data_IF_508315142473
#
_entry.id   IF_508315142473
#
_cell.length_a   1.000
_cell.length_b   1.000
_cell.length_c   1.000
_cell.angle_alpha   90.00
_cell.angle_beta   90.00
_cell.angle_gamma   90.00
#
_symmetry.space_group_name_H-M   'P 1'
#
loop_
_entity.id
_entity.type
_entity.pdbx_description
1 polymer ?
#
# COMPACT_ATOMS: atom_id res chain seq x y z
N UNK A 1 1.61 -10.10 17.99
CA UNK A 1 1.43 -9.79 16.99
C UNK A 1 0.46 -9.88 16.01
N UNK A 2 -0.32 -10.39 16.45
CA UNK A 2 -1.72 -10.69 15.54
C UNK A 2 -2.52 -9.22 15.46
N UNK A 3 -2.36 -8.69 16.89
CA UNK A 3 -3.26 -7.31 17.18
C UNK A 3 -2.52 -6.68 16.39
N UNK A 4 -0.90 -6.45 15.59
CA UNK A 4 -0.82 -5.61 14.69
C UNK A 4 -0.79 -5.48 13.47
N UNK A 5 -1.49 -6.81 13.17
CA UNK A 5 -2.38 -6.96 11.96
C UNK A 5 -3.62 -6.51 11.71
N UNK A 6 -4.40 -6.60 12.58
CA UNK A 6 -5.83 -6.12 12.96
C UNK A 6 -6.14 -4.77 12.83
N UNK A 7 -4.92 -4.00 13.02
CA UNK A 7 -5.03 -2.47 12.99
C UNK A 7 -5.18 -2.40 11.39
N UNK A 8 -4.94 -3.15 10.84
CA UNK A 8 -4.70 -2.80 9.12
C UNK A 8 -6.17 -3.74 8.52
N UNK A 9 -6.87 -2.85 7.96
CA UNK A 9 -7.87 -3.31 7.30
C UNK A 9 -8.44 -3.27 6.29
N UNK A 10 -8.08 -3.94 5.01
CA UNK A 10 -8.61 -3.46 4.03
C UNK A 10 -9.41 -2.71 3.80
N UNK A 11 -9.74 -1.28 2.94
CA UNK A 11 -11.00 -0.46 2.90
C UNK A 11 -11.05 -0.36 1.50
N UNK A 12 -12.34 -0.41 0.95
CA UNK A 12 -13.07 -0.40 -0.43
C UNK A 12 -13.18 1.18 -0.75
N UNK A 13 -13.32 1.55 -1.79
CA UNK A 13 -13.37 3.22 -2.24
C UNK A 13 -14.65 4.03 -1.20
N UNK A 14 -15.63 2.54 -2.02
CA UNK A 14 -17.27 2.97 -1.27
C UNK A 14 -17.65 3.10 0.54
N UNK A 15 -16.42 2.50 0.87
CA UNK A 15 -16.71 2.43 2.38
C UNK A 15 -15.82 3.14 3.14
N UNK A 16 -14.79 4.26 2.22
CA UNK A 16 -13.95 4.95 2.75
C UNK A 16 -15.03 5.75 3.35
N UNK A 17 -14.37 6.53 4.48
CA UNK A 17 -15.30 7.68 5.48
C UNK A 17 -13.92 8.86 5.72
N UNK A 18 -12.68 8.43 5.91
CA UNK A 18 -12.25 9.65 6.30
C UNK A 18 -10.83 9.58 4.64
N UNK A 19 -10.62 10.45 4.09
CA UNK A 19 -9.55 10.53 3.72
C UNK A 19 -8.82 11.63 3.79
N UNK A 20 -7.27 11.37 4.24
CA UNK A 20 -6.46 11.69 4.76
C UNK A 20 -5.52 12.05 3.63
N UNK A 21 -4.97 13.68 3.86
CA UNK A 21 -3.93 14.23 2.85
C UNK A 21 -2.53 13.80 3.49
N UNK A 22 -1.67 12.57 2.45
CA UNK A 22 -0.99 12.64 3.16
C UNK A 22 0.50 13.28 2.84
N UNK A 23 0.71 14.02 1.76
CA UNK A 23 1.66 14.42 0.96
C UNK A 23 1.52 15.18 -0.28
N UNK A 24 2.10 16.06 -0.91
CA UNK A 24 1.70 16.25 -2.04
C UNK A 24 2.64 15.29 -3.15
N UNK A 25 2.49 15.12 -4.71
CA UNK A 25 2.66 14.21 -5.45
C UNK A 25 4.13 13.90 -5.42
N UNK A 26 4.64 15.44 -5.00
CA UNK A 26 5.89 15.94 -5.43
C UNK A 26 7.08 14.94 -4.51
N UNK A 27 6.60 14.82 -2.90
CA UNK A 27 7.13 14.30 -2.30
C UNK A 27 7.35 12.99 -1.95
N UNK A 28 6.78 12.37 -3.24
CA UNK A 28 7.13 10.60 -3.63
C UNK A 28 7.60 10.46 -4.85
N UNK A 29 8.69 9.39 -4.68
CA UNK A 29 9.25 9.00 -5.89
C UNK A 29 8.53 8.19 -7.16
N UNK A 30 9.27 8.69 -8.26
CA UNK A 30 8.61 8.17 -9.38
C UNK A 30 8.55 6.49 -9.62
N UNK A 31 7.53 5.98 -10.11
CA UNK A 31 7.82 4.15 -9.78
C UNK A 31 8.50 3.81 -8.68
N UNK A 32 7.62 4.13 -7.73
CA UNK A 32 8.71 3.63 -6.37
C UNK A 32 7.47 3.86 -5.08
N UNK A 33 8.35 3.49 -3.81
CA UNK A 33 7.02 3.47 -2.60
C UNK A 33 8.15 4.49 -1.37
N UNK A 34 6.95 5.12 -0.79
CA UNK A 34 7.35 5.69 0.69
C UNK A 34 6.41 5.38 1.77
N UNK A 35 6.76 5.91 2.75
CA UNK A 35 5.68 5.11 3.82
C UNK A 35 5.26 6.75 4.52
N UNK A 36 4.15 6.43 4.99
CA UNK A 36 3.31 7.48 5.22
C UNK A 36 2.63 7.38 6.51
N UNK A 37 2.85 8.24 7.59
CA UNK A 37 2.44 7.88 9.09
C UNK A 37 0.95 8.07 9.10
N UNK A 38 -0.52 7.04 8.77
CA UNK A 38 -1.67 7.49 9.70
C UNK A 38 -1.70 6.90 10.93
N UNK A 39 -2.37 7.91 11.83
CA UNK A 39 -2.36 7.69 13.73
C UNK A 39 -1.47 6.62 13.98
N UNK A 40 -1.31 5.36 14.44
CA UNK A 40 -0.74 4.27 14.91
C UNK A 40 -0.13 3.15 13.51
N UNK A 41 -0.38 3.53 12.10
CA UNK A 41 -0.32 2.50 11.26
C UNK A 41 0.93 3.08 10.10
N UNK A 42 1.76 2.33 9.54
CA UNK A 42 2.40 3.23 8.84
C UNK A 42 1.86 2.28 7.59
N UNK A 43 1.72 3.19 6.25
CA UNK A 43 1.09 3.17 5.21
C UNK A 43 2.06 3.13 3.91
N UNK A 44 2.22 1.94 3.29
CA UNK A 44 3.32 2.06 1.88
C UNK A 44 2.44 2.69 1.12
N UNK A 45 2.89 3.55 -0.05
CA UNK A 45 2.85 4.69 -1.37
C UNK A 45 3.07 4.08 -2.38
N UNK A 46 2.25 4.06 -2.87
CA UNK A 46 3.61 3.83 -4.49
C UNK A 46 2.67 4.52 -5.57
N UNK A 47 3.89 5.14 -6.23
CA UNK A 47 3.14 5.95 -7.11
C UNK A 47 3.89 5.01 -8.78
N UNK A 48 2.76 4.76 -9.24
CA UNK A 48 3.12 4.20 -10.95
C UNK A 48 3.00 5.15 -11.51
N UNK A 49 4.12 5.46 -11.98
CA UNK A 49 4.06 7.25 -13.10
C UNK A 49 3.92 6.10 -14.36
N UNK A 50 4.17 5.43 -14.69
CA UNK A 50 4.13 4.83 -16.46
C UNK A 50 2.86 4.66 -16.54
N UNK A 51 2.02 4.26 -15.11
CA UNK A 51 0.82 4.00 -16.07
C UNK A 51 -0.20 5.31 -15.39
N UNK A 52 -0.06 6.00 -14.67
CA UNK A 52 -0.55 7.08 -14.43
C UNK A 52 -1.77 6.85 -13.04
N UNK A 53 -1.17 5.74 -12.68
CA UNK A 53 -1.80 5.19 -11.14
C UNK A 53 -1.28 5.50 -9.71
N UNK A 54 -2.20 5.03 -8.64
CA UNK A 54 -0.96 5.31 -7.32
C UNK A 54 -2.06 4.12 -6.66
N UNK A 55 -1.24 3.42 -5.54
CA UNK A 55 -1.70 2.45 -4.56
C UNK A 55 -1.00 2.59 -3.21
N UNK A 56 -1.77 2.03 -2.44
CA UNK A 56 -1.54 2.07 -0.89
C UNK A 56 -1.79 0.97 -0.38
N UNK A 57 -0.97 0.35 0.57
CA UNK A 57 -0.77 -0.66 1.19
C UNK A 57 -0.28 -0.55 2.81
N UNK A 58 -0.80 -1.79 3.53
CA UNK A 58 -0.17 -1.75 4.93
C UNK A 58 1.42 -1.79 4.82
N UNK A 59 2.40 -1.24 5.43
CA UNK A 59 3.97 -1.35 4.96
C UNK A 59 4.24 -2.83 5.70
N UNK A 60 3.19 -3.45 6.87
CA UNK A 60 3.37 -4.67 7.66
C UNK A 60 3.26 -5.54 6.36
N UNK A 61 4.87 -6.21 6.43
CA UNK A 61 4.47 -7.63 6.02
C UNK A 61 4.67 -8.11 6.69
N UNK A 62 3.37 -9.51 6.60
CA UNK A 62 3.43 -10.35 7.33
C UNK A 62 3.99 -11.72 7.72
N UNK A 63 5.22 -11.98 6.78
CA UNK A 63 5.58 -12.83 6.43
C UNK A 63 6.78 -13.18 7.51
N UNK A 64 7.37 -11.62 8.56
CA UNK A 64 8.08 -11.79 9.02
C UNK A 64 7.43 -10.50 10.24
N UNK A 65 6.33 -9.70 10.12
CA UNK A 65 5.75 -8.69 10.79
C UNK A 65 7.17 -7.71 10.96
N UNK A 66 7.72 -7.49 9.38
CA UNK A 66 8.48 -6.02 9.51
C UNK A 66 7.31 -5.08 8.90
N UNK A 67 8.20 -3.90 9.04
CA UNK A 67 7.47 -2.41 8.24
C UNK A 67 8.23 -2.47 7.17
N UNK A 68 8.54 -3.16 5.98
CA UNK A 68 9.44 -2.95 4.83
C UNK A 68 8.78 -2.83 3.79
N UNK A 69 7.27 -3.03 3.47
CA UNK A 69 6.54 -3.16 2.22
C UNK A 69 6.65 -1.90 1.31
N UNK A 70 6.81 -0.68 1.71
CA UNK A 70 7.20 0.74 1.24
C UNK A 70 8.67 0.80 0.17
N UNK A 71 9.38 -0.25 0.76
CA UNK A 71 10.70 -0.44 -0.09
C UNK A 71 10.91 -1.69 -1.08
N UNK A 72 9.63 -1.88 -0.80
CA UNK A 72 9.84 -3.23 -1.65
C UNK A 72 9.99 -2.61 -3.17
N UNK A 73 9.98 -3.76 -3.83
CA UNK A 73 10.31 -4.18 -5.97
C UNK A 73 8.65 -3.60 -6.38
N UNK A 74 8.41 -2.47 -6.97
CA UNK A 74 6.99 -2.58 -7.51
C UNK A 74 7.22 -3.51 -9.06
N UNK A 75 6.60 -3.84 -9.63
CA UNK A 75 5.88 -4.06 -10.97
C UNK A 75 4.96 -4.39 -11.20
N UNK A 76 4.71 -5.19 -12.33
CA UNK A 76 3.06 -5.92 -12.70
C UNK A 76 3.45 -7.49 -12.79
N UNK A 77 2.29 -7.82 -12.51
CA UNK A 77 2.29 -9.20 -12.90
C UNK A 77 1.06 -9.94 -13.67
N UNK A 78 1.20 -9.78 -15.49
CA UNK A 78 0.12 -9.98 -16.34
C UNK A 78 -0.89 -8.30 -16.22
N UNK A 79 -0.42 -7.58 -15.92
CA UNK A 79 -1.02 -6.62 -15.82
C UNK A 79 -1.90 -5.89 -14.12
N UNK A 80 -1.56 -6.93 -13.24
CA UNK A 80 -1.74 -6.60 -12.08
C UNK A 80 -0.60 -5.75 -11.38
N UNK A 81 -0.84 -4.61 -10.85
CA UNK A 81 0.60 -4.20 -10.17
C UNK A 81 0.59 -4.93 -8.71
N UNK A 82 1.75 -4.68 -8.33
CA UNK A 82 2.51 -5.78 -7.44
C UNK A 82 3.57 -4.66 -6.80
N UNK A 83 3.90 -5.58 -5.49
CA UNK A 83 5.03 -5.25 -4.35
C UNK A 83 5.21 -6.39 -3.93
N UNK A 84 7.16 -6.43 -4.07
CA UNK A 84 7.70 -7.94 -3.63
C UNK A 84 8.58 -6.54 -2.24
N UNK A 85 8.20 -7.87 -1.45
CA UNK A 85 8.84 -7.70 0.35
C UNK A 85 10.21 -7.66 -0.19
N UNK A 86 11.26 -6.89 0.19
CA UNK A 86 12.50 -6.65 0.05
C UNK A 86 13.41 -7.55 0.89
N UNK A 87 12.67 -7.85 1.82
CA UNK A 87 13.26 -9.04 2.76
C UNK A 87 13.49 -10.45 1.90
N UNK A 88 12.08 -10.67 2.06
CA UNK A 88 12.01 -12.33 1.88
C UNK A 88 11.18 -12.80 0.65
N UNK A 89 10.85 -11.94 -1.03
CA UNK A 89 10.16 -11.81 -1.80
C UNK A 89 9.11 -12.05 -2.04
N UNK A 90 8.50 -11.92 -1.09
CA UNK A 90 6.91 -12.20 -0.86
C UNK A 90 6.13 -11.05 -1.94
N UNK A 91 4.99 -11.50 -3.01
CA UNK A 91 4.45 -10.70 -3.22
C UNK A 91 3.44 -10.42 -3.27
N UNK A 92 2.68 -8.96 -3.63
CA UNK A 92 1.93 -9.03 -3.11
C UNK A 92 0.78 -8.13 -4.10
N UNK A 93 -0.49 -8.38 -4.62
CA UNK A 93 -1.43 -7.70 -5.54
C UNK A 93 -2.09 -5.95 -4.79
N UNK A 94 -1.21 -4.91 -5.72
CA UNK A 94 -1.80 -3.48 -4.93
C UNK A 94 -3.16 -2.89 -5.24
N UNK A 95 -3.76 -4.59 -5.96
CA UNK A 95 -5.20 -3.84 -6.38
C UNK A 95 -6.43 -4.25 -4.86
N UNK A 96 -5.67 -5.92 -5.11
CA UNK A 96 -6.50 -6.47 -3.57
C UNK A 96 -5.95 -6.66 -2.52
N UNK A 97 -4.62 -6.08 -2.28
CA UNK A 97 -3.72 -7.27 -1.19
C UNK A 97 -3.50 -8.57 -1.57
N UNK A 98 -4.03 -9.46 -2.09
CA UNK A 98 -3.71 -11.04 -2.63
C UNK A 98 -2.47 -11.39 -2.78
N UNK A 99 -1.99 -12.33 -1.65
CA UNK A 99 -0.92 -13.00 -2.10
C UNK A 99 -0.46 -13.69 -3.51
N UNK A 100 0.61 -13.05 -3.98
CA UNK A 100 0.74 -14.04 -5.30
C UNK A 100 1.26 -14.95 -5.48
N UNK A 101 2.33 -15.56 -4.26
CA UNK A 101 3.00 -16.44 -4.12
C UNK A 101 2.09 -17.48 -3.91
N UNK A 102 0.90 -17.26 -2.82
CA UNK A 102 -0.17 -18.31 -2.54
C UNK A 102 -0.33 -18.60 -1.20
N UNK A 103 1.02 -18.67 -0.51
CA UNK A 103 1.21 -19.28 0.79
C UNK A 103 1.11 -18.21 2.08
N UNK A 104 0.23 -17.25 1.84
CA UNK A 104 0.08 -16.00 2.83
C UNK A 104 -1.49 -15.48 2.70
N UNK A 105 -1.87 -15.07 3.75
CA UNK A 105 -3.07 -14.45 3.42
C UNK A 105 -2.59 -12.49 3.02
N UNK A 106 -3.97 -12.27 2.52
CA UNK A 106 -3.81 -10.84 1.96
C UNK A 106 -3.43 -9.91 2.88
N UNK A 107 -2.62 -8.93 2.18
CA UNK A 107 -2.42 -7.13 3.36
C UNK A 107 -3.68 -6.40 2.92
N UNK A 108 -3.80 -5.57 3.95
CA UNK A 108 -4.60 -4.41 3.73
C UNK A 108 -4.39 -3.90 2.21
N UNK A 109 -5.27 -3.42 1.61
CA UNK A 109 -4.80 -2.13 0.57
C UNK A 109 -6.18 -0.84 0.74
N UNK A 110 -5.66 0.08 0.48
CA UNK A 110 -6.50 1.58 0.63
C UNK A 110 -6.58 2.44 -0.67
N UNK A 111 -7.68 3.17 -0.91
CA UNK A 111 -7.48 3.69 -2.11
C UNK A 111 -6.86 5.13 -1.98
N UNK A 112 -6.87 5.35 -3.27
CA UNK A 112 -5.75 6.89 -3.27
C UNK A 112 -6.47 7.48 -4.29
N UNK A 113 -6.53 8.71 -3.68
CA UNK A 113 -7.27 9.94 -4.72
C UNK A 113 -5.84 10.97 -5.26
N UNK A 114 -5.88 11.49 -5.80
CA UNK A 114 -4.92 12.87 -6.03
C UNK A 114 -5.85 13.74 -6.81
N UNK A 115 -5.80 15.21 -5.83
CA UNK A 115 -6.51 16.20 -5.75
C UNK A 115 -5.73 17.36 -5.75
N UNK A 116 -5.43 18.39 -6.69
CA UNK A 116 -4.91 19.45 -6.68
C UNK A 116 -3.49 19.17 -6.12
N UNK A 117 -2.56 17.88 -6.60
CA UNK A 117 -1.42 17.95 -6.72
C UNK A 117 -1.20 17.44 -5.35
N UNK A 118 -2.01 16.74 -4.66
CA UNK A 118 -1.92 16.23 -3.27
C UNK A 118 -1.96 15.10 -3.22
N UNK A 119 -1.62 13.98 -2.51
CA UNK A 119 -1.89 12.50 -2.53
C UNK A 119 -2.62 12.24 -1.05
N UNK A 120 -4.19 11.40 -1.40
CA UNK A 120 -5.22 11.44 -0.42
C UNK A 120 -5.33 9.77 -0.28
N UNK A 121 -5.65 9.34 1.38
CA UNK A 121 -5.27 7.44 1.31
C UNK A 121 -6.60 7.95 2.16
N UNK A 122 -7.24 6.83 1.52
CA UNK A 122 -9.23 6.44 2.01
C UNK A 122 -8.57 5.42 3.41
N UNK A 123 -9.47 5.62 4.34
CA UNK A 123 -9.68 4.97 5.11
C UNK A 123 -10.59 4.74 6.34
N UNK A 124 -11.32 3.67 6.67
CA UNK A 124 -12.86 3.47 7.43
C UNK A 124 -12.77 4.81 8.66
N UNK A 125 -11.92 4.82 9.29
CA UNK A 125 -12.09 5.45 10.48
C UNK A 125 -10.18 6.30 10.65
#
# INVERSE_FOLDING_TARGET
MEEILQKYKATKLEDVKVWFKAASVKDFPKDGGACVRYKDKQIAVFNFERIGKWYACQNLCPHKMEMVLSRGMIGDDKGIPKVACPLHKKTFSLEDGENLNGDMEAIATYPVKIEEENVYIGFLE
#
